data_IF_310950503554
#
_entry.id   IF_310950503554
#
_cell.length_a   1.000
_cell.length_b   1.000
_cell.length_c   1.000
_cell.angle_alpha   90.00
_cell.angle_beta   90.00
_cell.angle_gamma   90.00
#
_symmetry.space_group_name_H-M   'P 1'
#
loop_
_entity.id
_entity.type
_entity.pdbx_description
1 polymer ?
#
# COMPACT_ATOMS: atom_id res chain seq x y z
N UNK A 1 -85.91 30.49 25.79
CA UNK A 1 -85.60 29.58 26.18
C UNK A 1 -84.00 29.45 25.44
N UNK A 2 -82.73 29.89 26.57
CA UNK A 2 -81.25 29.60 26.64
C UNK A 2 -80.93 27.86 26.72
N UNK A 3 -80.63 27.41 25.80
CA UNK A 3 -80.03 26.39 25.93
C UNK A 3 -78.58 26.62 26.67
N UNK A 4 -78.13 26.40 28.08
CA UNK A 4 -77.09 26.30 28.55
C UNK A 4 -76.27 25.07 28.19
N UNK A 5 -75.57 24.78 27.21
CA UNK A 5 -74.41 24.12 26.85
C UNK A 5 -73.42 23.60 28.32
N UNK A 6 -73.38 23.21 29.26
CA UNK A 6 -72.66 22.19 30.32
C UNK A 6 -71.49 21.55 29.45
N UNK A 7 -70.31 22.89 29.23
CA UNK A 7 -69.21 21.63 28.89
C UNK A 7 -68.27 20.57 29.68
N UNK A 8 -68.72 19.94 29.52
CA UNK A 8 -67.43 19.09 30.58
C UNK A 8 -66.36 19.15 30.58
N UNK A 9 -65.79 19.46 31.77
CA UNK A 9 -64.44 19.83 31.98
C UNK A 9 -63.47 18.91 32.30
N UNK A 10 -64.21 17.38 32.57
CA UNK A 10 -63.69 16.55 32.60
C UNK A 10 -62.57 15.61 31.67
N UNK A 11 -63.53 16.51 30.17
CA UNK A 11 -63.44 15.35 29.14
C UNK A 11 -61.88 16.04 28.36
N UNK A 12 -61.72 17.49 28.52
CA UNK A 12 -60.81 18.22 28.57
C UNK A 12 -59.28 18.08 29.22
N UNK A 13 -59.89 18.02 30.68
CA UNK A 13 -58.77 17.51 31.04
C UNK A 13 -58.11 15.97 30.43
N UNK A 14 -58.30 14.87 30.51
CA UNK A 14 -58.28 13.77 30.11
C UNK A 14 -57.75 13.60 28.72
N UNK A 15 -57.60 14.41 27.88
CA UNK A 15 -56.93 14.89 26.44
C UNK A 15 -55.98 15.70 26.93
N UNK A 16 -56.01 16.49 27.69
CA UNK A 16 -54.46 17.22 27.71
C UNK A 16 -53.69 16.23 28.61
N UNK A 17 -53.85 15.11 29.32
CA UNK A 17 -53.02 14.50 30.00
C UNK A 17 -52.11 13.46 29.09
N UNK A 18 -52.98 12.73 28.27
CA UNK A 18 -52.78 11.72 27.11
C UNK A 18 -51.79 12.26 25.91
N UNK A 19 -52.11 13.87 25.85
CA UNK A 19 -51.27 14.54 24.83
C UNK A 19 -50.09 15.07 25.55
N UNK A 20 -49.35 15.82 26.71
CA UNK A 20 -47.92 15.81 27.33
C UNK A 20 -47.86 13.92 27.54
N UNK A 21 -48.46 13.33 27.67
CA UNK A 21 -47.73 11.96 28.01
C UNK A 21 -46.69 11.84 26.55
N UNK A 22 -47.44 11.83 25.07
CA UNK A 22 -47.44 11.17 24.08
C UNK A 22 -45.96 12.26 23.44
N UNK A 23 -46.07 13.71 23.98
CA UNK A 23 -45.38 14.83 23.81
C UNK A 23 -43.84 14.24 25.08
N UNK A 24 -44.24 13.94 25.88
CA UNK A 24 -43.06 13.44 26.80
C UNK A 24 -42.46 12.04 26.06
N UNK A 25 -42.75 11.24 25.80
CA UNK A 25 -42.96 9.86 25.31
C UNK A 25 -41.93 10.04 23.62
N UNK A 26 -41.71 11.34 23.12
CA UNK A 26 -41.25 11.20 21.90
C UNK A 26 -40.19 12.44 22.00
N UNK A 27 -40.12 13.05 23.56
CA UNK A 27 -38.69 13.23 24.13
C UNK A 27 -37.94 12.73 24.09
N UNK A 28 -37.85 11.50 24.80
CA UNK A 28 -37.39 10.21 25.27
C UNK A 28 -36.65 9.06 24.41
N UNK A 29 -37.06 9.12 23.39
CA UNK A 29 -36.92 8.22 22.25
C UNK A 29 -35.13 9.08 21.46
N UNK A 30 -35.17 10.21 22.25
CA UNK A 30 -33.70 10.87 21.82
C UNK A 30 -32.61 9.75 21.99
N UNK A 31 -33.15 8.87 21.10
CA UNK A 31 -31.40 7.73 21.20
C UNK A 31 -30.49 7.97 19.91
N UNK A 32 -30.93 9.42 19.64
CA UNK A 32 -29.62 9.95 18.79
C UNK A 32 -28.57 10.80 19.29
N UNK A 33 -28.48 11.53 19.91
CA UNK A 33 -27.16 11.96 20.75
C UNK A 33 -26.09 11.66 20.93
N UNK A 34 -26.21 10.24 21.38
CA UNK A 34 -25.21 9.51 22.17
C UNK A 34 -24.49 8.53 20.60
N UNK A 35 -25.32 8.49 20.04
CA UNK A 35 -25.00 7.64 18.50
C UNK A 35 -24.45 8.97 17.07
N UNK A 36 -24.99 10.13 17.40
CA UNK A 36 -24.52 11.09 16.74
C UNK A 36 -22.91 11.62 17.48
N UNK A 37 -22.37 11.59 18.85
CA UNK A 37 -21.07 12.09 19.34
C UNK A 37 -20.53 10.87 18.79
N UNK A 38 -20.63 9.66 18.99
CA UNK A 38 -20.03 8.26 18.87
C UNK A 38 -19.86 8.05 17.26
N UNK A 39 -20.29 8.83 16.02
CA UNK A 39 -20.06 8.58 14.72
C UNK A 39 -19.03 9.95 14.60
N UNK A 40 -19.30 11.22 15.33
CA UNK A 40 -18.71 12.29 15.59
C UNK A 40 -16.73 11.79 15.92
N UNK A 41 -16.86 11.12 16.82
CA UNK A 41 -15.55 10.76 17.28
C UNK A 41 -14.91 9.86 16.36
N UNK A 42 -15.88 8.62 15.93
CA UNK A 42 -15.25 8.11 14.54
C UNK A 42 -14.53 8.75 13.84
N UNK A 43 -15.84 9.67 13.20
CA UNK A 43 -15.31 10.55 12.43
C UNK A 43 -14.02 11.31 12.40
N UNK A 44 -13.46 11.62 13.15
CA UNK A 44 -12.32 11.98 13.95
C UNK A 44 -11.16 11.95 13.74
N UNK A 45 -11.56 10.20 13.99
CA UNK A 45 -10.00 9.24 14.16
C UNK A 45 -10.07 9.34 12.62
N UNK A 46 -10.72 8.71 12.10
CA UNK A 46 -10.64 8.33 10.44
C UNK A 46 -9.92 9.89 9.71
N UNK A 47 -10.34 10.57 10.31
CA UNK A 47 -9.30 11.77 9.21
C UNK A 47 -7.92 12.21 10.09
N UNK A 48 -8.47 12.43 11.56
CA UNK A 48 -6.43 12.19 12.08
C UNK A 48 -5.71 11.32 11.63
N UNK A 49 -6.60 9.81 10.61
CA UNK A 49 -5.43 8.74 10.06
C UNK A 49 -5.35 9.35 8.46
N UNK A 50 -6.30 10.13 7.96
CA UNK A 50 -6.00 10.65 6.54
C UNK A 50 -4.93 11.63 6.34
N UNK A 51 -4.89 12.60 7.79
CA UNK A 51 -4.39 13.12 7.69
C UNK A 51 -2.80 12.80 7.66
N UNK A 52 -2.44 12.11 8.55
CA UNK A 52 -0.80 11.56 8.54
C UNK A 52 -0.73 10.87 7.98
N UNK A 53 -1.02 10.31 6.63
CA UNK A 53 -1.04 9.98 6.01
C UNK A 53 -0.62 10.18 4.82
N UNK A 54 -1.62 11.97 4.77
CA UNK A 54 -0.82 12.71 3.52
C UNK A 54 0.26 14.05 4.04
N UNK A 55 -0.06 13.94 5.52
CA UNK A 55 1.14 14.43 5.86
C UNK A 55 2.64 13.55 5.84
N UNK A 56 2.80 12.63 5.92
CA UNK A 56 4.14 11.75 5.95
C UNK A 56 4.25 11.00 4.82
N UNK A 57 2.68 10.70 3.39
CA UNK A 57 2.69 9.96 2.74
C UNK A 57 3.17 10.44 1.51
N UNK A 58 3.93 10.13 0.31
CA UNK A 58 3.76 11.28 -1.23
C UNK A 58 2.22 10.85 -2.09
N UNK A 59 2.11 10.71 -3.04
CA UNK A 59 1.00 10.44 -3.97
C UNK A 59 0.97 9.18 -4.20
N UNK A 60 -0.56 8.63 -4.38
CA UNK A 60 -0.30 7.60 -4.82
C UNK A 60 0.49 6.80 -6.12
N UNK A 61 1.10 6.07 -6.14
CA UNK A 61 1.69 5.27 -7.48
C UNK A 61 0.93 4.04 -7.57
N UNK A 62 0.56 3.99 -8.75
CA UNK A 62 -0.17 3.34 -9.25
C UNK A 62 0.69 2.01 -10.74
N UNK A 63 0.62 1.10 -10.58
CA UNK A 63 1.37 -0.48 -11.57
C UNK A 63 1.48 -1.32 -11.98
N UNK A 64 1.50 -2.27 -12.59
CA UNK A 64 1.63 -3.40 -12.77
C UNK A 64 0.24 -4.32 -11.35
N UNK A 65 -0.58 -3.93 -11.51
CA UNK A 65 -1.85 -4.19 -10.73
C UNK A 65 -1.62 -3.92 -9.00
N UNK A 66 -0.21 -2.87 -8.60
CA UNK A 66 0.15 -2.44 -7.07
C UNK A 66 -0.42 -0.69 -7.53
N UNK A 67 -0.40 -0.92 -5.78
CA UNK A 67 -0.81 0.80 -5.37
C UNK A 67 -0.20 0.84 -4.26
N UNK A 68 0.59 2.36 -4.23
CA UNK A 68 1.41 2.28 -2.58
C UNK A 68 1.32 3.52 -2.69
N UNK A 69 0.94 4.40 -1.38
CA UNK A 69 1.57 5.51 -1.21
C UNK A 69 2.98 5.59 -0.55
N UNK A 70 4.18 6.01 -1.01
CA UNK A 70 5.52 5.57 -1.05
C UNK A 70 6.04 7.11 0.25
N UNK A 71 7.02 6.81 1.17
CA UNK A 71 7.29 8.04 2.11
C UNK A 71 6.99 9.40 1.40
N UNK A 72 7.31 10.96 1.88
CA UNK A 72 6.97 11.47 1.34
C UNK A 72 8.23 12.16 0.43
N UNK A 73 9.62 11.94 0.92
CA UNK A 73 10.91 12.42 0.66
C UNK A 73 11.32 11.72 -0.47
N UNK A 74 11.31 10.56 -0.70
CA UNK A 74 11.28 9.45 -1.55
C UNK A 74 10.79 9.84 -3.19
N UNK A 75 11.67 10.37 -4.06
CA UNK A 75 11.33 10.89 -5.34
C UNK A 75 11.27 9.56 -6.26
N UNK A 76 10.57 9.52 -7.27
CA UNK A 76 10.25 8.20 -7.83
C UNK A 76 11.64 8.56 -9.10
N UNK A 77 12.22 7.80 -9.78
CA UNK A 77 12.72 7.66 -10.60
C UNK A 77 12.53 6.60 -11.56
N UNK A 78 12.32 7.85 -12.70
CA UNK A 78 11.96 7.56 -13.98
C UNK A 78 12.51 6.38 -15.01
N UNK A 79 11.82 5.11 -15.31
CA UNK A 79 12.10 4.38 -16.60
C UNK A 79 12.77 5.11 -17.49
N UNK A 80 13.72 3.77 -17.89
CA UNK A 80 14.82 4.34 -19.27
C UNK A 80 13.83 5.05 -20.57
N UNK A 81 14.32 5.56 -20.96
CA UNK A 81 13.50 5.70 -22.64
C UNK A 81 13.01 4.91 -23.15
N UNK A 82 12.15 4.91 -23.94
CA UNK A 82 11.89 3.54 -25.04
C UNK A 82 12.71 3.82 -25.88
N UNK A 83 13.73 3.21 -26.97
CA UNK A 83 13.94 4.12 -27.85
C UNK A 83 13.24 4.12 -29.07
N UNK A 84 12.91 5.15 -29.83
CA UNK A 84 11.61 5.07 -30.48
C UNK A 84 12.09 4.89 -31.96
N UNK A 85 11.04 4.08 -32.49
CA UNK A 85 11.46 3.86 -34.26
C UNK A 85 12.89 2.46 -34.39
N UNK A 86 12.85 2.82 -35.80
CA UNK A 86 14.42 2.17 -36.70
C UNK A 86 15.45 2.10 -36.21
N UNK A 87 16.29 2.75 -35.35
CA UNK A 87 17.36 2.90 -33.96
C UNK A 87 17.37 1.62 -33.28
N UNK A 88 16.21 0.40 -32.80
CA UNK A 88 16.14 -0.43 -32.25
C UNK A 88 17.42 -1.41 -32.60
N UNK A 89 17.69 -1.80 -33.76
CA UNK A 89 18.40 -2.55 -34.04
C UNK A 89 19.89 -2.48 -34.10
N UNK A 90 20.13 -1.15 -33.49
CA UNK A 90 21.59 -1.02 -33.38
C UNK A 90 21.62 -0.16 -31.88
N UNK A 91 20.88 0.30 -31.18
CA UNK A 91 20.75 0.71 -29.80
C UNK A 91 21.34 -0.28 -28.97
N UNK A 92 22.71 0.20 -28.54
CA UNK A 92 23.40 -0.35 -26.87
C UNK A 92 22.29 -0.28 -25.99
N UNK A 93 21.98 -1.46 -25.38
CA UNK A 93 20.93 -1.48 -24.16
C UNK A 93 21.38 0.11 -23.37
N UNK A 94 20.43 0.84 -22.95
CA UNK A 94 20.01 1.66 -22.05
C UNK A 94 20.34 1.52 -20.35
N UNK A 95 21.14 1.60 -19.91
CA UNK A 95 21.30 1.30 -18.81
C UNK A 95 20.29 1.51 -17.93
N UNK A 96 19.22 0.70 -17.13
CA UNK A 96 18.16 1.11 -16.22
C UNK A 96 18.75 1.50 -14.86
N UNK A 97 18.83 2.98 -14.66
CA UNK A 97 19.26 3.53 -13.73
C UNK A 97 18.65 3.73 -12.17
N UNK A 98 17.61 2.67 -12.23
CA UNK A 98 16.83 2.27 -11.59
C UNK A 98 17.19 0.92 -10.54
N UNK A 99 17.80 0.78 -11.43
CA UNK A 99 18.76 -0.57 -10.76
C UNK A 99 19.65 -0.54 -9.20
N UNK A 100 19.69 -1.42 -8.24
CA UNK A 100 20.79 -1.00 -7.58
C UNK A 100 22.14 -1.00 -8.11
N UNK A 101 22.55 -0.15 -8.31
CA UNK A 101 23.88 -0.56 -8.81
C UNK A 101 25.35 -1.25 -7.72
N UNK A 102 24.96 -0.39 -6.76
CA UNK A 102 26.06 -0.77 -5.67
C UNK A 102 25.67 -2.01 -4.89
N UNK A 103 24.62 -3.19 -5.59
CA UNK A 103 24.73 -4.33 -5.07
C UNK A 103 26.03 -5.73 -6.49
N UNK A 104 26.14 -4.34 -7.87
CA UNK A 104 26.99 -4.73 -8.66
C UNK A 104 26.35 -5.75 -9.68
N UNK A 105 25.08 -6.29 -9.28
CA UNK A 105 23.72 -7.50 -9.92
C UNK A 105 22.61 -6.83 -10.32
N UNK A 106 21.78 -6.44 -11.37
CA UNK A 106 20.55 -6.67 -11.78
C UNK A 106 19.67 -7.69 -10.94
N UNK A 107 18.72 -6.78 -10.40
CA UNK A 107 17.90 -7.20 -9.61
C UNK A 107 16.70 -7.76 -10.41
N UNK A 108 15.89 -9.01 -10.14
CA UNK A 108 14.67 -9.38 -10.95
C UNK A 108 13.35 -8.53 -10.70
N UNK A 109 12.20 -8.17 -11.59
CA UNK A 109 11.46 -8.21 -11.68
C UNK A 109 10.87 -6.49 -11.07
N UNK A 110 12.23 -5.53 -11.49
CA UNK A 110 12.21 -4.07 -11.00
C UNK A 110 10.83 -3.17 -11.54
N UNK A 111 9.64 -2.92 -10.56
CA UNK A 111 8.74 -2.55 -11.15
C UNK A 111 8.67 -0.87 -10.85
N UNK A 112 9.32 -0.40 -9.89
CA UNK A 112 9.28 0.58 -9.36
C UNK A 112 10.61 1.56 -8.62
N UNK A 113 11.18 2.33 -8.72
CA UNK A 113 12.02 2.82 -8.16
C UNK A 113 12.01 4.00 -7.23
N UNK A 114 12.53 4.61 -6.39
CA UNK A 114 12.83 6.09 -5.65
C UNK A 114 13.92 6.25 -5.11
N UNK A 115 14.13 7.23 -4.70
CA UNK A 115 15.65 7.94 -3.75
C UNK A 115 15.14 8.96 -2.86
N UNK A 116 15.70 9.15 -1.84
CA UNK A 116 15.66 9.96 -0.99
C UNK A 116 16.90 10.50 -0.27
N UNK A 117 17.49 12.07 -0.42
CA UNK A 117 18.37 12.10 0.57
C UNK A 117 17.96 12.32 2.10
N UNK A 118 18.44 11.36 3.07
CA UNK A 118 18.23 11.54 4.04
C UNK A 118 19.21 11.91 5.41
N UNK A 119 19.80 12.34 6.36
CA UNK A 119 20.23 12.81 7.29
C UNK A 119 20.93 11.20 7.85
N UNK A 120 21.98 10.96 8.21
CA UNK A 120 22.60 9.81 8.73
C UNK A 120 23.98 10.58 9.48
N UNK A 121 23.92 10.30 11.27
CA UNK A 121 25.35 10.64 11.79
C UNK A 121 26.61 9.61 11.29
N UNK A 122 27.39 9.93 10.56
CA UNK A 122 28.35 9.20 10.34
C UNK A 122 29.65 10.27 11.43
N UNK A 123 30.11 9.73 11.83
CA UNK A 123 31.83 10.75 12.87
C UNK A 123 31.12 11.61 13.35
N UNK A 124 30.11 12.08 13.68
CA UNK A 124 29.80 13.38 14.26
C UNK A 124 29.24 14.16 13.50
N UNK A 125 28.99 14.26 12.50
CA UNK A 125 28.59 14.97 11.64
C UNK A 125 27.50 14.60 10.46
N UNK A 126 26.47 15.70 10.73
CA UNK A 126 25.35 14.92 9.80
C UNK A 126 25.49 15.37 8.64
N UNK A 127 25.55 14.20 7.54
CA UNK A 127 25.81 14.10 6.59
C UNK A 127 24.57 13.46 5.38
N UNK A 128 24.16 14.41 4.11
CA UNK A 128 23.04 13.71 3.31
C UNK A 128 23.45 12.74 2.93
N UNK A 129 22.74 11.15 2.92
CA UNK A 129 23.07 10.08 2.27
C UNK A 129 22.09 10.12 1.63
N UNK A 130 22.13 8.59 0.59
CA UNK A 130 20.94 8.29 -0.27
C UNK A 130 20.04 7.01 0.20
N UNK A 131 19.08 7.13 0.42
CA UNK A 131 18.19 6.12 0.73
C UNK A 131 17.61 5.15 -0.28
N UNK A 132 17.61 4.09 -0.89
CA UNK A 132 16.02 4.16 -1.74
C UNK A 132 15.06 3.08 -1.13
N UNK A 133 14.09 2.88 -2.06
CA UNK A 133 12.97 2.33 -2.15
C UNK A 133 13.09 1.56 -3.76
N UNK A 134 12.39 0.21 -3.25
CA UNK A 134 12.19 -0.35 -4.46
C UNK A 134 10.80 -1.30 -4.75
N UNK A 135 10.55 -1.54 -5.64
CA UNK A 135 9.35 -2.70 -5.64
C UNK A 135 9.87 -3.25 -6.90
N UNK A 136 9.66 -4.74 -6.46
CA UNK A 136 9.86 -5.75 -7.33
C UNK A 136 8.44 -6.66 -7.20
N UNK A 137 8.52 -7.11 -8.89
CA UNK A 137 7.09 -7.67 -8.35
C UNK A 137 7.36 -9.10 -10.08
N UNK A 138 6.54 -10.21 -9.82
CA UNK A 138 6.37 -11.51 -11.04
C UNK A 138 5.90 -10.89 -12.11
N UNK A 139 5.21 -9.99 -12.08
CA UNK A 139 3.71 -9.25 -13.04
C UNK A 139 4.35 -9.51 -14.40
N UNK A 140 5.74 -9.06 -14.84
CA UNK A 140 5.89 -8.47 -16.09
C UNK A 140 6.03 -10.35 -16.96
N UNK A 141 6.96 -11.05 -15.57
CA UNK A 141 7.29 -12.68 -16.01
C UNK A 141 6.01 -13.39 -16.67
N UNK A 142 4.57 -12.84 -16.74
CA UNK A 142 3.41 -13.35 -17.20
C UNK A 142 3.17 -12.92 -18.73
N UNK A 143 4.43 -12.25 -19.14
CA UNK A 143 4.55 -11.39 -20.84
C UNK A 143 5.46 -12.13 -21.09
N UNK A 144 6.41 -12.84 -20.63
CA UNK A 144 7.32 -12.92 -21.00
C UNK A 144 7.26 -14.23 -22.04
N UNK A 145 7.88 -14.33 -23.64
CA UNK A 145 7.41 -15.62 -24.20
C UNK A 145 8.37 -16.19 -23.65
N UNK A 146 8.08 -17.90 -23.99
CA UNK A 146 9.03 -18.80 -23.95
C UNK A 146 10.13 -18.81 -24.81
N UNK A 147 11.35 -19.20 -23.97
CA UNK A 147 12.74 -18.76 -24.73
C UNK A 147 13.10 -19.49 -26.04
N UNK A 148 14.20 -19.76 -26.91
CA UNK A 148 14.53 -19.68 -27.60
C UNK A 148 14.20 -21.82 -27.87
N UNK A 149 14.15 -21.88 -26.77
CA UNK A 149 14.02 -23.32 -26.53
C UNK A 149 12.48 -23.88 -25.88
N UNK A 150 11.78 -23.34 -25.81
CA UNK A 150 10.18 -23.33 -25.83
C UNK A 150 10.40 -23.39 -24.19
N UNK A 151 11.11 -22.65 -23.19
CA UNK A 151 10.94 -23.17 -22.05
C UNK A 151 10.84 -21.86 -21.52
N UNK A 152 9.72 -21.62 -21.14
CA UNK A 152 8.99 -20.23 -20.11
C UNK A 152 9.26 -20.44 -18.70
N UNK A 153 9.75 -19.19 -18.39
CA UNK A 153 9.76 -19.10 -16.73
C UNK A 153 8.60 -19.66 -16.14
N UNK A 154 8.63 -19.79 -14.58
CA UNK A 154 7.79 -19.93 -14.04
C UNK A 154 7.61 -18.73 -12.67
N UNK A 155 6.72 -18.14 -13.40
CA UNK A 155 6.30 -16.49 -12.44
C UNK A 155 6.14 -16.84 -11.11
N UNK A 156 5.97 -18.08 -10.50
CA UNK A 156 5.65 -18.54 -8.96
C UNK A 156 7.14 -18.69 -8.22
N UNK A 157 8.15 -18.95 -9.35
CA UNK A 157 9.52 -19.14 -8.49
C UNK A 157 10.16 -17.73 -8.16
N UNK A 158 9.50 -16.49 -8.83
CA UNK A 158 10.28 -15.17 -8.44
C UNK A 158 10.76 -14.83 -7.29
N UNK A 159 10.10 -15.01 -6.32
CA UNK A 159 10.36 -14.82 -4.95
C UNK A 159 11.80 -15.56 -4.36
N UNK A 160 11.47 -16.61 -4.66
CA UNK A 160 12.89 -17.60 -4.60
C UNK A 160 14.20 -16.98 -5.04
N UNK A 161 13.95 -17.25 -6.23
CA UNK A 161 14.61 -16.22 -7.39
C UNK A 161 15.77 -14.63 -6.57
N UNK A 162 14.40 -13.80 -6.72
CA UNK A 162 15.23 -12.67 -6.23
C UNK A 162 15.56 -12.80 -4.60
N UNK A 163 15.04 -13.46 -3.40
CA UNK A 163 15.53 -13.55 -2.51
C UNK A 163 17.23 -13.97 -2.59
N UNK A 164 17.24 -15.16 -3.49
CA UNK A 164 18.26 -16.07 -3.48
C UNK A 164 19.60 -15.04 -4.62
N UNK A 165 19.11 -14.16 -5.28
CA UNK A 165 19.97 -12.88 -6.03
C UNK A 165 20.11 -11.75 -4.52
N UNK A 166 19.26 -11.37 -4.01
CA UNK A 166 19.60 -10.15 -3.43
C UNK A 166 20.43 -10.80 -1.71
N UNK A 167 20.21 -11.95 -1.38
CA UNK A 167 21.06 -12.30 -0.11
C UNK A 167 22.36 -13.02 -0.85
N UNK A 168 23.01 -13.46 -1.63
CA UNK A 168 24.25 -13.83 -1.99
C UNK A 168 25.06 -12.35 -2.79
N UNK A 169 24.15 -11.18 -3.21
CA UNK A 169 24.99 -9.93 -3.43
C UNK A 169 25.54 -9.12 -2.04
N UNK A 170 24.22 -9.51 -0.61
CA UNK A 170 24.72 -8.97 0.63
C UNK A 170 25.59 -9.61 1.31
N UNK A 171 25.83 -11.03 0.73
CA UNK A 171 27.34 -12.12 1.40
C UNK A 171 25.60 -12.42 2.88
N UNK A 172 24.77 -12.20 2.97
CA UNK A 172 23.78 -13.04 3.64
C UNK A 172 23.28 -14.22 3.83
N UNK A 173 22.93 -15.30 4.75
CA UNK A 173 22.34 -16.20 4.66
C UNK A 173 21.39 -16.20 6.10
N UNK A 174 19.75 -16.30 5.24
CA UNK A 174 18.54 -16.55 5.64
C UNK A 174 18.49 -17.91 6.01
N UNK A 175 18.15 -17.90 7.44
CA UNK A 175 17.86 -19.56 7.91
C UNK A 175 16.17 -20.10 7.64
N UNK A 176 15.92 -21.12 7.50
CA UNK A 176 14.84 -21.60 7.71
C UNK A 176 13.87 -21.29 8.89
N UNK A 177 13.13 -20.93 8.15
CA UNK A 177 12.14 -20.85 9.47
C UNK A 177 11.87 -19.00 9.82
N UNK A 178 10.76 -18.74 11.16
CA UNK A 178 10.18 -17.38 11.09
C UNK A 178 10.97 -17.23 12.42
N UNK A 179 11.70 -16.04 12.74
CA UNK A 179 11.65 -15.00 13.89
C UNK A 179 10.41 -14.53 14.62
N UNK A 180 10.93 -14.19 15.88
CA UNK A 180 9.57 -13.72 16.81
C UNK A 180 9.44 -12.24 16.38
N UNK A 181 10.31 -11.30 15.92
CA UNK A 181 10.07 -10.10 15.57
C UNK A 181 11.24 -9.89 14.85
N UNK A 182 10.88 -8.20 14.39
CA UNK A 182 11.98 -7.70 13.43
C UNK A 182 13.51 -7.06 14.35
N UNK A 183 13.28 -7.68 15.45
CA UNK A 183 14.58 -7.04 16.10
C UNK A 183 15.99 -8.17 15.85
N UNK A 184 15.43 -9.29 15.25
CA UNK A 184 16.62 -10.00 14.73
C UNK A 184 17.21 -9.79 13.33
N UNK A 185 18.35 -9.33 13.01
CA UNK A 185 18.43 -8.90 11.61
C UNK A 185 18.95 -10.15 10.96
N UNK A 186 18.38 -10.42 9.53
CA UNK A 186 18.68 -11.50 8.52
C UNK A 186 17.89 -12.43 8.69
N UNK A 187 16.87 -12.79 9.80
CA UNK A 187 15.88 -13.34 10.09
C UNK A 187 14.57 -13.34 9.74
N UNK A 188 13.87 -14.13 8.84
CA UNK A 188 12.58 -13.56 8.34
C UNK A 188 11.45 -13.62 9.40
N UNK A 189 10.28 -12.70 9.62
CA UNK A 189 9.59 -12.77 10.66
C UNK A 189 8.26 -12.42 9.60
N UNK A 190 6.71 -12.87 10.33
CA UNK A 190 5.51 -12.58 9.95
C UNK A 190 5.33 -10.97 10.62
N UNK A 191 4.78 -9.98 9.42
CA UNK A 191 4.43 -9.30 10.20
C UNK A 191 2.87 -8.60 9.28
N UNK A 192 2.18 -8.29 10.28
CA UNK A 192 0.85 -8.01 9.53
C UNK A 192 0.15 -6.44 9.51
N UNK A 193 -0.02 -6.47 8.87
CA UNK A 193 -0.03 -4.57 8.59
C UNK A 193 -1.36 -4.19 8.60
N UNK A 194 -2.42 -3.44 8.96
CA UNK A 194 -1.90 -2.46 10.29
C UNK A 194 -1.73 -3.54 11.29
N UNK A 195 -0.67 -3.22 12.20
CA UNK A 195 -0.08 -4.20 13.77
C UNK A 195 -2.06 -4.62 14.05
N UNK A 196 -2.77 -3.15 14.54
CA UNK A 196 -3.81 -2.95 15.17
C UNK A 196 -4.44 -1.73 15.04
N UNK A 197 -5.55 -1.73 16.30
CA UNK A 197 -5.68 -0.46 16.42
C UNK A 197 -4.73 0.65 16.93
N UNK A 198 -4.97 2.09 16.21
CA UNK A 198 -6.16 2.76 15.74
C UNK A 198 -6.48 1.91 13.94
N UNK A 199 -5.19 2.02 13.25
CA UNK A 199 -5.27 1.68 11.84
C UNK A 199 -5.83 0.64 11.16
N UNK A 200 -5.69 -0.44 12.22
CA UNK A 200 -6.60 -1.56 11.40
C UNK A 200 -8.06 -1.80 12.06
N UNK A 201 -8.92 -0.40 12.32
CA UNK A 201 -10.41 -0.45 11.60
C UNK A 201 -10.55 0.52 10.56
N UNK A 202 -9.72 1.21 9.89
CA UNK A 202 -9.86 2.17 8.69
C UNK A 202 -9.20 0.95 7.71
N UNK A 203 -8.25 0.28 7.59
CA UNK A 203 -7.59 -0.65 6.91
C UNK A 203 -7.59 -1.91 7.16
N UNK A 204 -8.04 -3.09 6.09
CA UNK A 204 -7.70 -4.36 6.06
C UNK A 204 -6.51 -4.80 6.38
N UNK A 205 -6.20 -5.65 6.95
CA UNK A 205 -4.72 -6.11 7.66
C UNK A 205 -4.00 -6.99 6.28
N UNK A 206 -3.06 -7.04 6.02
CA UNK A 206 -2.29 -7.43 5.29
C UNK A 206 -1.41 -8.28 5.48
N UNK A 207 -0.77 -9.58 5.16
CA UNK A 207 0.16 -9.86 6.14
C UNK A 207 1.42 -10.09 5.14
N UNK A 208 2.82 -10.29 5.54
CA UNK A 208 3.67 -10.28 4.92
C UNK A 208 4.86 -10.87 5.61
N UNK A 209 5.69 -11.26 4.67
CA UNK A 209 7.18 -12.11 4.99
C UNK A 209 8.32 -10.66 5.21
N UNK A 210 8.48 -10.35 6.65
CA UNK A 210 9.41 -9.49 6.65
C UNK A 210 10.70 -9.88 6.86
N UNK A 211 12.15 -9.13 6.51
CA UNK A 211 12.73 -9.13 7.27
C UNK A 211 13.76 -8.02 6.91
N UNK A 212 14.93 -7.85 8.56
CA UNK A 212 15.46 -6.80 8.61
C UNK A 212 16.79 -7.34 7.92
N UNK A 213 17.75 -6.53 6.91
CA UNK A 213 18.76 -7.07 6.62
C UNK A 213 19.72 -6.37 6.39
N UNK A 214 21.09 -6.44 7.05
CA UNK A 214 22.42 -6.25 7.25
C UNK A 214 23.45 -7.17 6.56
N UNK A 215 23.85 -6.39 5.51
CA UNK A 215 24.67 -6.77 5.11
C UNK A 215 26.28 -7.05 5.08
N UNK A 216 26.39 -8.66 5.02
CA UNK A 216 27.84 -9.29 5.65
C UNK A 216 28.86 -8.77 4.95
N UNK A 217 29.00 -8.35 3.74
CA UNK A 217 29.92 -8.11 3.14
C UNK A 217 29.59 -6.47 2.48
N UNK A 218 30.55 -5.47 2.45
CA UNK A 218 30.53 -3.98 2.25
C UNK A 218 30.20 -3.60 0.98
N UNK A 219 29.12 -3.60 0.82
CA UNK A 219 28.19 -2.66 -0.67
C UNK A 219 28.40 -1.65 -1.41
N UNK A 220 28.62 -0.72 -0.41
CA UNK A 220 28.59 0.87 0.04
C UNK A 220 30.07 1.14 0.73
N UNK A 221 30.59 2.48 0.30
CA UNK A 221 31.40 3.33 1.24
C UNK A 221 30.94 3.42 2.50
N UNK A 222 29.34 3.35 2.83
CA UNK A 222 28.86 3.69 4.23
C UNK A 222 28.26 2.16 4.57
N UNK A 223 28.06 1.87 5.60
CA UNK A 223 26.94 0.82 6.41
C UNK A 223 25.87 0.89 5.56
N UNK A 224 25.34 -0.04 5.41
CA UNK A 224 23.55 0.02 5.01
C UNK A 224 22.63 -1.42 5.44
N UNK A 225 22.05 -0.36 5.67
CA UNK A 225 20.49 -1.60 5.90
C UNK A 225 19.73 -1.51 5.36
N UNK A 226 18.65 -2.19 5.45
CA UNK A 226 17.56 -3.03 4.44
C UNK A 226 16.28 -3.17 4.90
N UNK A 227 15.11 -2.92 4.75
CA UNK A 227 13.86 -3.74 5.14
C UNK A 227 13.35 -4.18 3.74
N UNK A 228 12.92 -4.85 3.73
CA UNK A 228 12.45 -5.93 2.51
C UNK A 228 11.00 -6.49 3.50
N UNK A 229 9.82 -6.38 2.74
CA UNK A 229 8.76 -6.56 3.10
C UNK A 229 8.22 -7.69 1.72
N UNK A 230 7.72 -8.51 1.64
CA UNK A 230 7.24 -9.84 1.00
C UNK A 230 5.68 -10.47 1.06
N UNK A 231 4.98 -9.92 0.20
CA UNK A 231 3.38 -9.76 -0.09
C UNK A 231 3.55 -11.22 -1.07
N UNK A 232 3.15 -12.31 -0.97
CA UNK A 232 2.76 -13.35 -1.69
C UNK A 232 1.27 -13.80 -1.86
N UNK A 233 0.56 -13.11 -3.24
CA UNK A 233 -0.62 -13.36 -4.01
C UNK A 233 -0.44 -15.29 -4.30
N UNK A 234 -1.52 -15.52 -4.80
CA UNK A 234 -1.65 -16.51 -5.35
C UNK A 234 -1.42 -16.89 -6.29
N UNK A 235 -0.83 -15.93 -7.46
CA UNK A 235 -0.55 -15.51 -8.61
C UNK A 235 0.77 -14.30 -8.88
N UNK A 236 0.42 -13.57 -7.98
CA UNK A 236 1.43 -12.05 -8.06
C UNK A 236 1.75 -12.11 -7.00
N UNK A 237 3.35 -11.83 -7.28
CA UNK A 237 4.32 -11.58 -5.74
C UNK A 237 4.80 -10.56 -5.82
N UNK A 238 4.96 -10.08 -4.78
CA UNK A 238 5.33 -8.49 -4.56
C UNK A 238 6.31 -8.39 -3.40
N UNK A 239 7.43 -8.08 -3.65
CA UNK A 239 8.69 -7.41 -2.76
C UNK A 239 9.21 -5.85 -2.98
N UNK A 240 8.67 -5.13 -1.63
CA UNK A 240 9.47 -4.12 -1.25
C UNK A 240 10.88 -4.24 -0.12
N UNK A 241 11.47 -3.55 -1.18
CA UNK A 241 13.06 -3.53 -0.58
C UNK A 241 13.34 -2.16 -0.26
N UNK A 242 13.40 -1.88 0.73
CA UNK A 242 13.87 -0.03 1.46
C UNK A 242 15.62 -0.33 1.87
N UNK A 243 16.44 0.49 1.25
CA UNK A 243 17.59 0.42 1.42
C UNK A 243 18.39 1.98 2.19
N UNK A 244 18.60 1.90 3.05
CA UNK A 244 19.53 3.38 3.94
C UNK A 244 20.48 3.17 4.76
N UNK A 245 21.49 4.08 5.01
CA UNK A 245 22.60 4.18 5.52
C UNK A 245 22.82 3.46 7.15
N UNK A 246 22.94 3.18 7.61
CA UNK A 246 22.74 1.86 8.93
C UNK A 246 22.73 3.31 10.27
N UNK A 247 23.27 4.42 9.97
CA UNK A 247 23.58 5.47 11.00
C UNK A 247 22.20 6.44 10.44
N UNK A 248 21.04 6.20 9.76
CA UNK A 248 20.16 7.32 9.62
C UNK A 248 19.86 7.83 11.14
N UNK A 249 20.04 9.51 10.68
CA UNK A 249 19.20 10.21 11.78
C UNK A 249 17.82 9.60 12.78
N UNK A 250 17.57 9.37 13.61
CA UNK A 250 15.72 8.84 13.95
C UNK A 250 14.74 9.78 13.81
N UNK A 251 15.71 10.94 13.80
CA UNK A 251 14.19 12.44 12.98
C UNK A 251 14.33 12.03 11.33
N UNK A 252 14.58 11.12 10.65
CA UNK A 252 14.04 10.52 9.38
C UNK A 252 12.91 9.72 9.46
N UNK A 253 12.52 9.04 10.80
CA UNK A 253 11.58 7.99 10.91
C UNK A 253 11.21 6.89 9.97
N UNK A 254 12.10 6.85 9.19
CA UNK A 254 12.14 5.91 7.77
C UNK A 254 11.17 4.98 8.28
N UNK A 255 11.43 3.95 9.18
CA UNK A 255 10.76 2.61 9.26
C UNK A 255 9.52 2.73 9.56
N UNK A 256 8.99 3.56 10.57
CA UNK A 256 7.25 4.15 10.84
C UNK A 256 6.82 4.57 9.66
N UNK A 257 7.34 5.68 8.99
CA UNK A 257 6.73 5.99 7.32
C UNK A 257 6.81 4.85 6.69
N UNK A 258 7.93 3.62 6.46
CA UNK A 258 7.93 2.55 5.26
C UNK A 258 6.77 1.54 6.13
N UNK A 259 6.68 1.28 7.00
CA UNK A 259 5.00 1.19 8.08
C UNK A 259 3.92 1.28 7.61
N UNK A 260 3.88 2.63 7.14
CA UNK A 260 2.67 3.46 7.06
C UNK A 260 2.47 3.54 5.50
N UNK A 261 3.72 3.64 4.65
CA UNK A 261 3.16 3.11 3.43
C UNK A 261 2.89 1.82 3.12
N UNK A 262 3.13 0.78 3.82
CA UNK A 262 2.48 -0.86 3.59
C UNK A 262 1.51 -0.60 4.42
N UNK A 263 0.42 -0.29 5.16
CA UNK A 263 -1.15 0.02 5.18
C UNK A 263 -1.59 1.09 3.62
N UNK A 264 -1.03 1.21 3.10
CA UNK A 264 -1.75 1.89 1.84
C UNK A 264 -1.30 1.29 0.62
N UNK A 265 -0.36 0.07 0.77
CA UNK A 265 -0.49 -1.35 -0.21
C UNK A 265 -1.35 -2.15 -0.31
N UNK A 266 -1.67 -1.98 -1.66
CA UNK A 266 -2.65 -2.63 -2.49
C UNK A 266 -2.45 -3.89 -3.31
N UNK A 267 -2.15 -4.59 -3.64
CA UNK A 267 -1.95 -5.67 -4.77
C UNK A 267 -2.69 -6.80 -5.64
N UNK A 268 -3.04 -6.72 -6.77
CA UNK A 268 -4.20 -7.29 -7.31
C UNK A 268 -3.25 -8.96 -7.17
N UNK A 269 -4.12 -10.00 -7.29
CA UNK A 269 -3.92 -11.32 -6.89
C UNK A 269 -4.12 -11.89 -8.54
N UNK A 270 -4.78 -11.28 -9.80
CA UNK A 270 -5.20 -11.36 -10.83
C UNK A 270 -4.14 -11.11 -11.64
N UNK A 271 -3.32 -12.11 -12.37
CA UNK A 271 -2.03 -11.80 -13.73
C UNK A 271 -2.56 -10.72 -14.55
N UNK A 272 -1.74 -10.42 -15.35
CA UNK A 272 -2.42 -9.74 -16.34
C UNK A 272 -2.93 -9.91 -17.39
N UNK A 273 -3.93 -9.46 -18.19
CA UNK A 273 -4.50 -9.67 -18.83
C UNK A 273 -3.48 -9.48 -20.29
N UNK A 274 -3.19 -10.29 -21.16
CA UNK A 274 -3.07 -10.79 -22.52
C UNK A 274 -3.35 -9.81 -23.02
N UNK A 275 -2.72 -8.42 -23.99
CA UNK A 275 -3.03 -7.57 -24.59
C UNK A 275 -4.06 -8.12 -25.96
N UNK A 276 -4.90 -8.22 -25.73
CA UNK A 276 -6.36 -8.85 -26.88
C UNK A 276 -7.27 -9.00 -26.48
N UNK A 277 -7.32 -9.11 -25.02
CA UNK A 277 -9.02 -9.79 -24.88
C UNK A 277 -9.67 -8.74 -24.10
N UNK A 278 -9.79 -7.82 -24.79
CA UNK A 278 -11.02 -6.37 -25.08
C UNK A 278 -12.42 -7.30 -25.02
N UNK A 279 -13.12 -7.76 -24.02
CA UNK A 279 -14.24 -8.21 -24.05
C UNK A 279 -15.02 -6.80 -23.94
N UNK A 280 -15.07 -6.32 -25.52
CA UNK A 280 -16.18 -5.08 -25.12
C UNK A 280 -17.60 -5.63 -25.25
N UNK A 281 -18.48 -4.41 -24.53
CA UNK A 281 -19.90 -5.06 -24.38
C UNK A 281 -20.54 -5.13 -25.35
N UNK A 282 -20.53 -6.55 -26.34
CA UNK A 282 -21.60 -6.33 -27.37
C UNK A 282 -22.97 -5.38 -26.69
N UNK A 283 -22.91 -4.60 -28.07
CA UNK A 283 -24.19 -3.59 -27.53
C UNK A 283 -26.07 -4.44 -27.87
N UNK A 284 -26.43 -4.75 -26.73
CA UNK A 284 -27.70 -5.23 -27.30
C UNK A 284 -28.59 -4.50 -27.92
N UNK A 285 -28.96 -4.59 -29.05
CA UNK A 285 -29.80 -3.92 -29.81
C UNK A 285 -31.25 -3.76 -29.06
N UNK A 286 -31.52 -2.79 -28.21
CA UNK A 286 -32.88 -2.34 -27.84
C UNK A 286 -33.12 -1.25 -29.10
N UNK A 287 -33.94 -1.64 -30.18
CA UNK A 287 -34.63 -1.08 -31.11
C UNK A 287 -36.23 -0.71 -30.45
N UNK A 288 -36.01 0.45 -29.69
CA UNK A 288 -37.28 1.18 -29.50
C UNK A 288 -37.70 2.17 -30.07
N UNK A 289 -39.44 2.22 -30.78
CA UNK A 289 -39.96 3.19 -31.41
C UNK A 289 -40.05 4.59 -31.54
N UNK A 290 -39.27 5.28 -32.35
CA UNK A 290 -39.62 6.85 -32.27
C UNK A 290 -40.87 7.17 -32.69
N UNK A 291 -41.35 7.97 -31.20
CA UNK A 291 -42.90 8.67 -31.40
C UNK A 291 -42.34 10.25 -31.90
N UNK A 292 -42.64 10.52 -33.04
CA UNK A 292 -42.54 11.95 -33.27
C UNK A 292 -43.68 12.71 -32.36
N UNK A 293 -43.32 14.49 -31.99
CA UNK A 293 -43.87 15.12 -32.20
C UNK A 293 -43.54 16.22 -32.74
#
# INVERSE_FOLDING_TARGET
MPLSHEVDHTVLWSFRRRYLLALLSCLTLGCGAEKYQERLAQTSEYFEYKDRINRELGPEWTGHGISIKVPKQFQLIPPPATPDGEEEEFASPTEDHRQPHYLGIELPGLVGAWKANVQADAEGSDHGRTAYLYLFSNYDLYHQPPDQFGVSVDPTTFMSDFERQLTAAIGVFLPEGDGGTGADKNIRYREMIPAGPPNSKFRPRSDFTAVALSPGIPVSDVPLEMQLYEWLGSKVQVAVLMVYPASVSPQEHLQERLQLAMETFVASDQPPRPAGSSSGPSPSGQKGPSRSF
#
